data_IF_362147836587
#
_entry.id   IF_362147836587
#
_cell.length_a   1.000
_cell.length_b   1.000
_cell.length_c   1.000
_cell.angle_alpha   90.00
_cell.angle_beta   90.00
_cell.angle_gamma   90.00
#
_symmetry.space_group_name_H-M   'P 1'
#
loop_
_entity.id
_entity.type
_entity.pdbx_description
1 polymer ?
#
# COMPACT_ATOMS: atom_id res chain seq x y z
N UNK A 1 5.24 19.46 -0.16
CA UNK A 1 4.39 18.49 0.64
C UNK A 1 5.70 17.69 1.10
N UNK A 2 5.25 16.92 2.16
CA UNK A 2 6.40 16.15 2.72
C UNK A 2 6.74 15.25 2.13
N UNK A 3 7.84 14.55 1.99
CA UNK A 3 8.77 13.41 1.33
C UNK A 3 7.69 12.00 2.55
N UNK A 4 7.91 11.20 1.35
CA UNK A 4 7.15 9.89 2.12
C UNK A 4 8.41 8.19 1.54
N UNK A 5 9.57 9.22 1.20
CA UNK A 5 10.27 7.85 0.98
C UNK A 5 11.18 7.49 2.76
N UNK A 6 11.60 6.10 2.67
CA UNK A 6 12.18 5.86 3.94
C UNK A 6 13.08 6.20 4.33
N UNK A 7 14.14 6.87 3.41
CA UNK A 7 14.99 7.82 3.89
C UNK A 7 14.98 9.31 4.73
N UNK A 8 13.55 9.88 4.03
CA UNK A 8 13.32 11.12 4.86
C UNK A 8 11.87 10.95 5.36
N UNK A 9 11.96 9.97 6.24
CA UNK A 9 10.70 9.52 7.19
C UNK A 9 11.38 8.41 8.19
N UNK A 10 10.19 8.58 9.60
CA UNK A 10 10.68 7.47 10.96
C UNK A 10 9.65 6.23 10.57
N UNK A 11 10.14 5.59 11.34
CA UNK A 11 8.85 4.40 11.86
C UNK A 11 7.40 4.61 11.68
N UNK A 12 7.20 5.57 12.60
CA UNK A 12 6.37 6.42 12.93
C UNK A 12 5.35 6.88 12.02
N UNK A 13 6.10 7.82 11.10
CA UNK A 13 5.42 8.82 10.76
C UNK A 13 4.90 7.75 9.72
N UNK A 14 5.74 6.77 8.87
CA UNK A 14 5.28 5.21 8.11
C UNK A 14 4.03 4.75 8.70
N UNK A 15 3.73 4.59 9.69
CA UNK A 15 3.10 3.66 10.68
C UNK A 15 1.14 4.67 10.57
N UNK A 16 1.81 6.47 11.25
CA UNK A 16 0.42 7.70 10.90
C UNK A 16 0.32 7.60 9.12
N UNK A 17 0.72 7.05 8.50
CA UNK A 17 0.80 7.52 6.88
C UNK A 17 -0.50 6.78 6.57
N UNK A 18 0.38 5.20 6.71
CA UNK A 18 -0.88 3.69 6.24
C UNK A 18 -2.31 3.24 7.63
N UNK A 19 -2.39 4.26 8.74
CA UNK A 19 -3.04 4.22 9.71
C UNK A 19 -4.61 5.43 8.83
N UNK A 20 -3.22 7.09 8.09
CA UNK A 20 -4.43 7.65 7.50
C UNK A 20 -5.26 6.98 6.60
N UNK A 21 -4.81 6.02 6.02
CA UNK A 21 -5.25 5.66 4.70
C UNK A 21 -6.19 4.46 4.84
N UNK A 22 -6.35 3.72 6.51
CA UNK A 22 -7.62 2.85 6.58
C UNK A 22 -8.76 3.66 6.75
N UNK A 23 -9.69 3.73 6.51
CA UNK A 23 -10.97 4.67 6.75
C UNK A 23 -11.02 4.31 8.22
N UNK A 24 -11.62 5.24 8.78
CA UNK A 24 -12.66 5.29 10.15
C UNK A 24 -13.66 4.03 10.32
N UNK A 25 -14.69 4.09 9.36
CA UNK A 25 -15.42 2.95 9.13
C UNK A 25 -15.35 2.10 8.41
N UNK A 26 -16.13 0.65 8.64
CA UNK A 26 -15.77 -0.67 9.14
C UNK A 26 -15.86 -1.25 7.77
N UNK A 27 -15.42 -0.17 6.42
CA UNK A 27 -15.51 -0.99 4.97
C UNK A 27 -14.46 -1.75 4.40
N UNK A 28 -13.52 -2.52 5.22
CA UNK A 28 -12.76 -3.64 5.07
C UNK A 28 -12.53 -4.77 5.47
N UNK A 29 -13.67 -4.53 6.19
CA UNK A 29 -14.21 -5.93 7.04
C UNK A 29 -14.41 -7.39 5.62
N UNK A 30 -14.54 -7.26 4.71
CA UNK A 30 -14.27 -8.09 3.53
C UNK A 30 -13.37 -8.11 2.91
N UNK A 31 -12.35 -7.34 2.89
CA UNK A 31 -10.86 -7.58 2.21
C UNK A 31 -9.85 -8.49 3.40
N UNK A 32 -9.81 -9.99 2.44
CA UNK A 32 -8.78 -11.25 2.95
C UNK A 32 -7.25 -10.20 3.57
N UNK A 33 -6.90 -9.18 2.62
CA UNK A 33 -5.57 -8.53 2.49
C UNK A 33 -5.76 -7.18 3.65
N UNK A 34 -5.06 -7.30 4.77
CA UNK A 34 -4.69 -6.20 5.96
C UNK A 34 -3.93 -5.21 5.17
N UNK A 35 -3.72 -3.59 4.86
CA UNK A 35 -2.96 -3.05 4.52
C UNK A 35 -2.19 -2.94 5.20
N UNK A 36 -2.17 -3.33 6.79
CA UNK A 36 -0.63 -3.54 7.23
C UNK A 36 0.59 -4.47 7.25
N UNK A 37 -0.15 -6.03 6.58
CA UNK A 37 0.38 -7.03 5.59
C UNK A 37 1.23 -5.99 4.30
N UNK A 38 0.03 -5.51 3.79
CA UNK A 38 0.82 -4.85 2.18
C UNK A 38 2.12 -3.99 2.25
N UNK A 39 2.04 -3.08 3.77
CA UNK A 39 3.13 -2.38 3.82
C UNK A 39 3.88 -2.17 4.88
N UNK A 40 3.70 -3.58 4.77
CA UNK A 40 4.60 -3.94 6.52
C UNK A 40 6.06 -4.07 6.18
N UNK A 41 6.68 -3.83 5.10
CA UNK A 41 7.98 -4.22 4.33
C UNK A 41 8.63 -2.11 4.62
N UNK A 42 7.58 -1.53 3.83
CA UNK A 42 7.51 0.08 4.06
C UNK A 42 7.86 0.28 5.38
N UNK A 43 6.90 -0.06 6.36
CA UNK A 43 6.91 0.24 7.77
C UNK A 43 8.31 -0.11 8.73
N UNK A 44 8.52 -0.97 8.15
CA UNK A 44 9.73 -1.89 8.60
C UNK A 44 11.32 -1.06 8.06
N UNK A 45 11.33 -0.40 6.80
CA UNK A 45 11.92 0.36 6.20
C UNK A 45 13.25 -0.71 4.75
N UNK A 46 12.40 -1.95 4.42
CA UNK A 46 13.04 -2.64 3.96
C UNK A 46 12.48 -2.08 2.40
N UNK A 47 11.64 -2.12 1.85
CA UNK A 47 11.45 -1.53 0.38
C UNK A 47 10.20 -0.08 0.41
N UNK A 48 10.52 0.41 -0.28
CA UNK A 48 10.14 1.63 -0.78
C UNK A 48 8.50 1.75 -1.13
N UNK A 49 7.43 2.40 -0.84
CA UNK A 49 6.07 2.32 -1.07
C UNK A 49 5.12 2.42 -2.66
N UNK A 50 6.45 3.16 -3.31
CA UNK A 50 6.40 2.85 -4.91
C UNK A 50 6.40 1.54 -5.62
N UNK A 51 7.80 0.78 -5.13
CA UNK A 51 7.79 -0.73 -4.88
C UNK A 51 6.70 -1.66 -4.74
N UNK A 52 6.28 -1.25 -3.90
CA UNK A 52 5.32 -1.89 -2.92
C UNK A 52 3.63 -1.83 -4.09
N UNK A 53 3.73 -0.34 -4.39
CA UNK A 53 2.11 -0.49 -5.16
C UNK A 53 2.75 -1.32 -6.78
N UNK A 54 3.64 -0.85 -7.23
CA UNK A 54 4.32 -1.42 -8.64
C UNK A 54 4.06 -3.18 -8.62
N UNK A 55 3.92 -3.70 -7.36
CA UNK A 55 3.82 -5.01 -7.73
C UNK A 55 2.57 -5.33 -7.36
N UNK A 56 1.63 -4.49 -6.14
CA UNK A 56 -0.04 -4.38 -6.15
C UNK A 56 -0.35 -4.18 -7.88
N UNK A 57 0.02 -3.66 -8.63
CA UNK A 57 -0.75 -3.33 -9.97
C UNK A 57 -0.28 -4.27 -11.07
N UNK A 58 -1.14 -5.60 -10.53
CA UNK A 58 -1.45 -6.75 -11.48
C UNK A 58 -2.08 -6.48 -12.78
N UNK A 59 -1.27 -6.95 -14.01
CA UNK A 59 -1.81 -6.93 -14.96
C UNK A 59 -3.33 -6.42 -15.74
N UNK A 60 -3.45 -5.02 -15.47
CA UNK A 60 -4.68 -4.71 -16.24
C UNK A 60 -5.10 -5.66 -17.35
N UNK A 61 -6.35 -6.60 -17.14
CA UNK A 61 -6.89 -7.11 -18.35
C UNK A 61 -8.21 -5.95 -18.90
N UNK A 62 -8.16 -5.40 -20.43
CA UNK A 62 -9.00 -5.14 -20.87
C UNK A 62 -9.81 -6.17 -20.96
N UNK A 63 -11.09 -5.41 -21.57
CA UNK A 63 -12.29 -6.53 -22.24
C UNK A 63 -11.78 -7.30 -23.45
N UNK A 64 -10.66 -6.66 -24.17
CA UNK A 64 -10.10 -7.39 -25.10
C UNK A 64 -9.17 -8.46 -24.84
N UNK A 65 -8.33 -8.19 -23.47
CA UNK A 65 -7.71 -9.43 -23.09
C UNK A 65 -8.34 -10.64 -22.88
N UNK A 66 -9.21 -10.14 -22.23
CA UNK A 66 -10.32 -11.61 -21.57
C UNK A 66 -11.57 -12.13 -22.67
N UNK A 67 -11.05 -11.63 -23.96
CA UNK A 67 -12.30 -12.18 -25.07
C UNK A 67 -11.17 -12.65 -26.17
N UNK A 68 -10.32 -13.64 -26.07
CA UNK A 68 -9.67 -14.29 -26.89
C UNK A 68 -9.14 -15.90 -26.40
#
# INVERSE_FOLDING_TARGET
MKSNLIKDTTKEERIALIKAWIPDDDGLQDCDMDLWDIYADYINGKREIAEINALMTGTFYTEKDLND
#
